data_IF_012176685645
#
_entry.id   IF_012176685645
#
_cell.length_a   1.000
_cell.length_b   1.000
_cell.length_c   1.000
_cell.angle_alpha   90.00
_cell.angle_beta   90.00
_cell.angle_gamma   90.00
#
_symmetry.space_group_name_H-M   'P 1'
#
loop_
_entity.id
_entity.type
_entity.pdbx_description
1 polymer ?
#
# COMPACT_ATOMS: atom_id res chain seq x y z
N UNK A 1 -2.49 29.84 12.07
CA UNK A 1 -2.41 29.24 11.25
C UNK A 1 -1.97 29.10 10.34
N UNK A 2 -1.72 30.47 9.17
CA UNK A 2 -0.51 30.14 8.16
C UNK A 2 1.02 29.86 8.40
N UNK A 3 1.70 30.82 9.82
CA UNK A 3 2.69 30.33 10.61
C UNK A 3 2.64 29.22 10.81
N UNK A 4 2.07 28.53 11.75
CA UNK A 4 2.58 27.11 12.28
C UNK A 4 2.24 25.98 11.03
N UNK A 5 1.55 26.13 9.66
CA UNK A 5 1.94 25.03 8.90
C UNK A 5 3.17 25.31 7.90
N UNK A 6 3.17 26.96 7.85
CA UNK A 6 4.94 27.35 7.04
C UNK A 6 6.03 26.76 8.07
N UNK A 7 5.93 26.67 9.51
CA UNK A 7 6.95 26.26 10.07
C UNK A 7 6.92 24.70 10.36
N UNK A 8 5.95 23.73 10.54
CA UNK A 8 5.63 22.64 10.27
C UNK A 8 6.51 22.04 8.80
N UNK A 9 5.89 22.67 7.72
CA UNK A 9 6.90 22.70 6.79
C UNK A 9 8.47 22.45 6.83
N UNK A 10 8.94 23.89 7.36
CA UNK A 10 10.49 24.09 7.56
C UNK A 10 10.66 22.98 8.16
N UNK A 11 10.37 22.24 9.74
CA UNK A 11 10.33 21.32 10.49
C UNK A 11 10.78 20.02 9.38
N UNK A 12 10.19 19.84 8.63
CA UNK A 12 9.82 18.40 7.62
C UNK A 12 10.86 18.44 6.89
N UNK A 13 11.01 19.55 6.06
CA UNK A 13 12.59 20.16 5.03
C UNK A 13 14.02 19.64 6.00
N UNK A 14 13.90 19.93 7.20
CA UNK A 14 14.73 19.53 7.74
C UNK A 14 15.24 18.37 7.82
N UNK A 15 14.11 17.91 8.66
CA UNK A 15 14.45 16.35 8.94
C UNK A 15 14.23 15.33 7.70
N UNK A 16 13.76 16.00 6.23
CA UNK A 16 13.58 15.22 5.22
C UNK A 16 15.18 15.22 4.83
N UNK A 17 15.58 16.79 4.90
CA UNK A 17 17.33 16.59 4.64
C UNK A 17 18.67 16.11 5.65
N UNK A 18 18.01 16.12 7.02
CA UNK A 18 18.98 15.34 8.36
C UNK A 18 18.99 13.78 7.50
N UNK A 19 17.60 13.01 7.31
CA UNK A 19 17.76 11.78 7.12
C UNK A 19 17.70 10.99 6.21
N UNK A 20 17.85 11.83 5.11
CA UNK A 20 17.78 11.21 3.71
C UNK A 20 18.77 11.71 3.01
N UNK A 21 20.09 11.33 3.56
CA UNK A 21 21.47 11.79 3.07
C UNK A 21 21.47 12.32 1.76
N UNK A 22 21.66 13.77 1.21
CA UNK A 22 21.24 14.24 0.07
C UNK A 22 21.88 13.35 -0.78
N UNK A 23 21.46 13.83 -2.05
CA UNK A 23 21.40 12.85 -3.25
C UNK A 23 20.91 11.64 -3.76
N UNK A 24 19.24 11.75 -3.71
CA UNK A 24 18.60 10.95 -4.36
C UNK A 24 16.80 11.59 -4.35
N UNK A 25 16.95 12.60 -5.47
CA UNK A 25 16.07 13.01 -6.24
C UNK A 25 15.44 11.86 -7.10
N UNK A 26 14.01 11.50 -6.52
CA UNK A 26 12.60 10.99 -6.90
C UNK A 26 11.96 11.76 -6.66
N UNK A 27 11.54 12.81 -7.47
CA UNK A 27 10.65 13.14 -7.64
C UNK A 27 9.59 12.59 -8.56
N UNK A 28 8.68 11.64 -7.82
CA UNK A 28 7.86 10.75 -8.25
C UNK A 28 6.51 11.60 -8.34
N UNK A 29 6.80 12.58 -9.43
CA UNK A 29 5.49 12.99 -10.18
C UNK A 29 4.29 12.07 -9.69
N UNK A 30 3.49 12.21 -9.10
CA UNK A 30 1.99 12.37 -9.05
C UNK A 30 1.35 13.37 -10.62
N UNK A 31 1.68 13.19 -11.04
CA UNK A 31 1.22 13.82 -12.34
C UNK A 31 1.34 12.88 -13.91
N UNK A 32 0.61 12.41 -14.69
CA UNK A 32 1.00 12.24 -16.04
C UNK A 32 1.64 10.71 -16.21
N UNK A 33 0.79 9.88 -16.43
CA UNK A 33 0.28 9.12 -17.43
C UNK A 33 1.67 8.77 -18.30
N UNK A 34 2.59 8.50 -18.86
CA UNK A 34 3.28 7.74 -19.94
C UNK A 34 4.60 7.37 -19.32
N UNK A 35 4.84 5.86 -18.95
CA UNK A 35 5.99 5.42 -18.96
C UNK A 35 5.97 4.15 -20.28
N UNK A 36 6.82 5.31 -21.32
CA UNK A 36 6.69 4.43 -22.91
C UNK A 36 7.91 3.23 -22.16
N UNK A 37 6.83 1.99 -21.72
CA UNK A 37 6.95 0.83 -22.42
C UNK A 37 7.15 0.42 -23.69
N UNK A 38 8.02 0.42 -24.64
CA UNK A 38 8.01 -0.11 -26.02
C UNK A 38 7.29 -0.93 -25.89
N UNK A 39 5.91 -1.63 -25.76
CA UNK A 39 5.45 -2.59 -26.58
C UNK A 39 5.67 -3.13 -27.34
N UNK A 40 6.77 -4.06 -27.22
CA UNK A 40 7.18 -4.87 -28.60
C UNK A 40 6.01 -5.86 -29.20
N UNK A 41 5.88 -5.55 -29.96
CA UNK A 41 4.75 -6.14 -31.25
C UNK A 41 4.50 -7.77 -30.76
N UNK A 42 3.50 -7.41 -29.85
CA UNK A 42 2.84 -8.99 -29.45
C UNK A 42 3.35 -10.14 -30.21
N UNK A 43 3.77 -10.85 -30.23
CA UNK A 43 4.27 -12.36 -30.78
C UNK A 43 4.60 -13.32 -29.95
N UNK A 44 3.19 -13.92 -29.22
CA UNK A 44 2.97 -15.13 -28.21
C UNK A 44 4.06 -15.07 -27.18
N UNK A 45 3.83 -14.72 -26.20
CA UNK A 45 4.59 -15.35 -24.84
C UNK A 45 3.33 -15.75 -24.40
N UNK A 46 3.45 -16.92 -24.26
CA UNK A 46 2.54 -18.11 -23.24
C UNK A 46 2.09 -17.35 -21.99
N UNK A 47 1.17 -17.45 -21.25
CA UNK A 47 0.45 -16.63 -19.72
C UNK A 47 1.18 -18.55 -19.00
N UNK A 48 2.20 -18.07 -18.38
CA UNK A 48 3.18 -18.88 -17.29
C UNK A 48 1.83 -18.46 -15.85
N UNK A 49 0.96 -19.16 -16.17
CA UNK A 49 0.41 -20.12 -14.65
C UNK A 49 0.71 -21.17 -15.01
N UNK A 50 1.70 -21.87 -14.47
CA UNK A 50 1.57 -23.42 -14.37
C UNK A 50 3.04 -23.32 -13.00
N UNK A 51 3.03 -23.42 -11.82
CA UNK A 51 4.45 -24.05 -11.47
C UNK A 51 4.17 -25.71 -11.49
N UNK A 52 5.29 -25.89 -11.71
CA UNK A 52 6.00 -27.45 -11.92
C UNK A 52 4.86 -28.62 -12.13
N UNK A 53 4.93 -29.07 -13.12
CA UNK A 53 4.92 -30.60 -13.47
C UNK A 53 5.61 -30.78 -14.74
N UNK A 54 6.48 -32.23 -14.94
CA UNK A 54 7.18 -32.66 -16.02
C UNK A 54 6.65 -32.86 -17.21
N UNK A 55 7.64 -32.22 -17.96
CA UNK A 55 7.73 -32.78 -19.32
C UNK A 55 6.92 -33.97 -20.06
N UNK A 56 5.92 -33.10 -20.93
CA UNK A 56 5.11 -33.83 -22.12
C UNK A 56 4.69 -32.84 -23.54
N UNK A 57 4.65 -33.32 -24.59
CA UNK A 57 3.87 -33.05 -25.63
C UNK A 57 2.91 -31.88 -26.07
N UNK A 58 3.30 -31.08 -26.81
CA UNK A 58 2.51 -30.06 -27.47
C UNK A 58 1.08 -30.64 -27.94
N UNK A 59 0.13 -30.39 -27.76
CA UNK A 59 -1.12 -29.76 -29.28
C UNK A 59 -2.25 -28.72 -27.87
N UNK A 60 -2.22 -27.53 -28.77
CA UNK A 60 -2.94 -26.85 -27.85
C UNK A 60 -4.58 -26.59 -28.87
N UNK A 61 -5.30 -27.32 -28.66
CA UNK A 61 -6.69 -27.07 -29.30
C UNK A 61 -7.31 -26.65 -28.22
N UNK A 62 -7.74 -25.03 -28.65
CA UNK A 62 -8.29 -23.76 -28.13
C UNK A 62 -9.99 -24.04 -28.07
N UNK A 63 -10.13 -24.54 -27.06
CA UNK A 63 -12.40 -25.23 -27.11
C UNK A 63 -12.91 -23.69 -27.85
N UNK A 64 -13.53 -24.17 -28.80
CA UNK A 64 -14.38 -23.19 -29.58
C UNK A 64 -15.46 -23.19 -28.69
N UNK A 65 -15.66 -21.11 -28.31
CA UNK A 65 -16.33 -21.02 -27.82
C UNK A 65 -15.93 -19.02 -27.09
N UNK A 66 -14.89 -18.67 -26.96
CA UNK A 66 -14.02 -17.99 -26.52
C UNK A 66 -13.79 -16.43 -27.32
N UNK A 67 -14.23 -16.02 -27.66
CA UNK A 67 -14.11 -14.39 -28.45
C UNK A 67 -13.34 -13.70 -27.47
N UNK A 68 -11.99 -13.33 -28.35
CA UNK A 68 -10.88 -12.05 -27.60
C UNK A 68 -11.31 -11.59 -26.90
N UNK A 69 -12.42 -10.69 -27.28
CA UNK A 69 -12.93 -9.50 -26.44
C UNK A 69 -13.30 -10.06 -24.99
N UNK A 70 -13.71 -11.08 -24.69
CA UNK A 70 -13.96 -11.74 -23.37
C UNK A 70 -12.54 -12.17 -22.45
N UNK A 71 -11.80 -12.49 -22.90
CA UNK A 71 -10.37 -12.89 -22.28
C UNK A 71 -9.59 -11.31 -21.57
N UNK A 72 -9.92 -10.13 -22.04
CA UNK A 72 -9.85 -9.17 -21.43
C UNK A 72 -10.24 -8.68 -20.25
N UNK A 73 -11.89 -9.22 -20.37
CA UNK A 73 -12.60 -8.80 -19.06
C UNK A 73 -11.86 -9.31 -17.51
N UNK A 74 -11.78 -10.77 -17.88
CA UNK A 74 -11.13 -11.40 -16.80
C UNK A 74 -8.78 -11.24 -16.27
N UNK A 75 -8.46 -10.40 -17.29
CA UNK A 75 -6.94 -10.43 -17.05
C UNK A 75 -6.93 -9.41 -15.89
N UNK A 76 -5.94 -9.69 -15.28
CA UNK A 76 -5.12 -9.21 -13.88
C UNK A 76 -4.16 -7.94 -14.52
N UNK A 77 -4.07 -6.93 -13.75
CA UNK A 77 -3.82 -5.76 -14.74
C UNK A 77 -2.82 -5.31 -13.11
N UNK A 78 -1.41 -4.67 -13.76
CA UNK A 78 -0.72 -3.86 -12.61
C UNK A 78 -1.23 -2.72 -12.69
N UNK A 79 -1.54 -2.23 -11.48
CA UNK A 79 -1.58 -0.63 -11.24
C UNK A 79 -0.44 0.18 -10.83
N UNK A 80 0.42 -0.65 -10.13
CA UNK A 80 1.91 0.49 -9.51
C UNK A 80 2.80 -0.62 -9.10
N UNK A 81 3.76 -0.11 -9.55
CA UNK A 81 5.07 -0.97 -9.47
C UNK A 81 5.92 0.15 -8.72
N UNK A 82 7.24 -0.71 -7.83
CA UNK A 82 7.97 -0.38 -7.03
C UNK A 82 9.49 -1.10 -6.98
N UNK A 83 10.47 -0.43 -7.27
CA UNK A 83 11.49 -1.50 -7.07
C UNK A 83 12.86 -0.30 -6.33
N UNK A 84 13.35 -1.70 -5.52
CA UNK A 84 14.27 -1.33 -4.20
C UNK A 84 15.74 -1.87 -5.16
N UNK A 85 16.50 -0.98 -5.02
CA UNK A 85 18.18 -1.21 -5.71
C UNK A 85 18.83 -1.26 -4.05
N UNK A 86 19.63 -2.42 -3.65
CA UNK A 86 20.11 -2.90 -2.71
C UNK A 86 21.64 -2.56 -2.56
N UNK A 87 21.77 -1.63 -1.99
CA UNK A 87 23.51 -1.06 -2.42
C UNK A 87 24.61 -1.67 -2.21
N UNK A 88 24.15 -3.13 -2.11
CA UNK A 88 24.92 -3.93 -2.01
C UNK A 88 25.07 -5.07 -3.47
N UNK A 89 24.42 -4.68 -4.25
CA UNK A 89 24.02 -5.01 -5.01
C UNK A 89 23.41 -6.44 -5.50
N UNK A 90 23.48 -6.89 -4.49
CA UNK A 90 23.00 -8.82 -4.10
C UNK A 90 21.71 -8.30 -3.50
N UNK A 91 20.10 -8.77 -4.36
CA UNK A 91 19.05 -9.03 -3.65
C UNK A 91 18.28 -7.71 -3.36
N UNK A 92 18.11 -6.92 -4.80
CA UNK A 92 17.16 -6.17 -4.96
C UNK A 92 16.01 -6.40 -4.84
N UNK A 93 14.63 -5.56 -4.32
CA UNK A 93 13.24 -5.65 -4.37
C UNK A 93 12.67 -5.41 -5.54
N UNK A 94 11.43 -5.66 -6.09
CA UNK A 94 10.70 -5.21 -6.49
C UNK A 94 8.66 -5.54 -5.75
N UNK A 95 8.23 -4.70 -5.73
CA UNK A 95 6.94 -4.89 -5.52
C UNK A 95 5.98 -4.19 -6.81
N UNK A 96 4.49 -5.02 -6.92
CA UNK A 96 3.61 -4.75 -7.58
C UNK A 96 2.43 -4.84 -7.04
N UNK A 97 1.42 -4.01 -7.12
CA UNK A 97 0.27 -3.93 -7.16
C UNK A 97 -0.49 -4.48 -8.11
N UNK A 98 -1.24 -5.17 -8.15
CA UNK A 98 -1.83 -6.30 -9.08
C UNK A 98 -3.82 -5.94 -9.03
N UNK A 99 -4.93 -5.02 -9.80
CA UNK A 99 -6.20 -5.48 -10.02
C UNK A 99 -6.47 -6.07 -10.35
N UNK A 100 -7.42 -7.32 -10.20
CA UNK A 100 -8.45 -8.24 -11.46
C UNK A 100 -9.67 -7.90 -10.96
N UNK A 101 -10.61 -7.70 -11.81
CA UNK A 101 -12.13 -8.12 -11.51
C UNK A 101 -12.56 -9.03 -10.76
N UNK A 102 -13.52 -8.69 -10.22
CA UNK A 102 -14.39 -9.66 -9.33
C UNK A 102 -15.44 -9.22 -9.96
N UNK A 103 -16.11 -9.99 -11.01
CA UNK A 103 -17.25 -10.08 -11.34
C UNK A 103 -18.88 -10.42 -10.10
N UNK A 104 -18.81 -11.47 -9.55
CA UNK A 104 -19.89 -11.73 -8.63
C UNK A 104 -19.81 -10.53 -7.85
N UNK A 105 -18.73 -9.70 -7.27
CA UNK A 105 -18.73 -8.76 -6.30
C UNK A 105 -19.49 -7.30 -6.77
N UNK A 106 -19.07 -7.15 -8.49
CA UNK A 106 -19.13 -6.13 -9.01
C UNK A 106 -18.07 -4.91 -8.30
N UNK A 107 -16.67 -5.40 -7.90
CA UNK A 107 -15.73 -4.96 -7.37
C UNK A 107 -14.20 -5.18 -8.39
N UNK A 108 -13.06 -4.14 -7.73
CA UNK A 108 -11.77 -4.83 -8.77
C UNK A 108 -11.08 -5.27 -6.88
N UNK A 109 -10.68 -6.39 -6.87
CA UNK A 109 -10.09 -6.71 -6.16
C UNK A 109 -8.53 -6.32 -6.25
N UNK A 110 -7.80 -5.81 -5.30
CA UNK A 110 -6.40 -5.74 -5.35
C UNK A 110 -5.27 -6.22 -4.78
N UNK A 111 -4.45 -6.38 -5.04
CA UNK A 111 -3.52 -7.53 -4.53
C UNK A 111 -1.89 -6.70 -4.70
N UNK A 112 -0.85 -7.59 -3.79
CA UNK A 112 0.44 -7.01 -3.39
C UNK A 112 1.16 -8.68 -3.50
N UNK A 113 2.15 -8.48 -4.70
CA UNK A 113 2.76 -9.25 -5.08
C UNK A 113 4.37 -8.50 -4.82
N UNK A 114 5.12 -9.35 -3.96
CA UNK A 114 7.00 -9.25 -3.95
C UNK A 114 7.67 -10.16 -4.26
N UNK A 115 8.88 -10.05 -5.12
CA UNK A 115 9.80 -10.05 -5.35
C UNK A 115 11.36 -10.11 -5.18
N UNK A 116 11.78 -10.97 -5.00
CA UNK A 116 13.74 -10.51 -4.66
C UNK A 116 14.16 -10.97 -6.21
N UNK A 117 14.73 -9.56 -6.56
CA UNK A 117 15.74 -9.57 -7.71
C UNK A 117 17.40 -10.29 -7.41
N UNK A 118 17.96 -11.00 -7.81
CA UNK A 118 19.36 -11.48 -7.65
C UNK A 118 20.02 -11.70 -8.80
N UNK A 119 21.08 -11.07 -9.49
CA UNK A 119 22.25 -11.36 -10.57
C UNK A 119 22.48 -12.44 -10.58
N UNK A 120 22.75 -13.45 -11.29
CA UNK A 120 23.73 -14.80 -11.03
C UNK A 120 25.06 -14.52 -11.83
N UNK A 121 25.94 -14.79 -11.33
CA UNK A 121 27.33 -15.17 -11.59
C UNK A 121 27.31 -15.22 -13.66
N UNK A 122 26.24 -15.50 -14.20
CA UNK A 122 26.74 -15.70 -15.69
C UNK A 122 25.74 -14.52 -16.13
N UNK A 123 25.61 -13.31 -15.47
CA UNK A 123 24.75 -12.72 -16.47
C UNK A 123 23.41 -12.78 -16.19
N UNK A 124 22.84 -13.95 -15.55
CA UNK A 124 21.38 -14.24 -15.82
C UNK A 124 20.53 -13.22 -14.52
N UNK A 125 19.32 -13.59 -14.54
CA UNK A 125 18.66 -12.27 -13.47
C UNK A 125 17.48 -13.31 -13.07
N UNK A 126 17.26 -13.94 -11.43
CA UNK A 126 16.57 -14.57 -11.19
C UNK A 126 15.88 -13.76 -10.23
N UNK A 127 14.41 -14.30 -10.40
CA UNK A 127 13.14 -13.46 -9.34
C UNK A 127 13.05 -14.49 -8.76
N UNK A 128 12.99 -14.65 -7.35
CA UNK A 128 12.23 -15.14 -7.27
C UNK A 128 11.09 -14.22 -5.58
N UNK A 129 10.07 -14.51 -6.81
CA UNK A 129 8.51 -14.62 -6.34
C UNK A 129 8.00 -15.01 -4.43
N UNK A 130 7.61 -14.08 -4.04
CA UNK A 130 6.52 -14.51 -3.17
C UNK A 130 5.63 -15.66 -3.23
N UNK A 131 5.90 -16.18 -2.48
CA UNK A 131 4.66 -17.62 -2.36
C UNK A 131 3.12 -17.40 -2.46
N UNK A 132 2.63 -16.18 -1.80
CA UNK A 132 1.76 -16.14 -2.23
C UNK A 132 0.91 -14.35 -2.52
N UNK A 133 0.06 -14.11 -3.10
CA UNK A 133 -0.06 -12.71 -3.23
C UNK A 133 -0.77 -12.45 -1.96
N UNK A 134 -1.15 -11.17 -1.49
CA UNK A 134 -1.40 -10.56 -0.08
C UNK A 134 -2.54 -9.74 -0.94
N UNK A 135 -3.87 -9.83 -0.37
CA UNK A 135 -5.22 -9.08 -0.77
C UNK A 135 -5.44 -7.95 -0.13
N UNK A 136 -5.64 -6.40 -0.52
CA UNK A 136 -5.56 -5.34 0.22
C UNK A 136 -6.75 -4.47 0.18
N UNK A 137 -7.73 -5.73 0.19
CA UNK A 137 -9.13 -5.38 0.58
C UNK A 137 -9.53 -4.64 1.55
N UNK A 138 -10.16 -3.21 1.89
CA UNK A 138 -10.25 -2.55 2.51
C UNK A 138 -8.74 -1.67 3.19
N UNK A 139 -8.05 -1.52 2.19
CA UNK A 139 -6.78 -1.06 2.10
C UNK A 139 -6.98 0.85 1.92
N UNK A 140 -6.71 1.27 2.69
CA UNK A 140 -7.00 3.22 2.20
C UNK A 140 -5.57 3.60 1.32
N UNK A 141 -4.48 2.96 1.82
CA UNK A 141 -2.97 3.13 1.57
C UNK A 141 -1.91 2.20 1.96
N UNK A 142 -1.13 2.40 0.42
CA UNK A 142 -0.26 1.41 0.97
C UNK A 142 1.32 2.21 0.47
N UNK A 143 2.51 1.88 1.51
CA UNK A 143 3.22 2.83 1.15
C UNK A 143 4.87 1.38 1.62
N UNK A 144 5.30 1.14 0.41
CA UNK A 144 6.72 0.25 0.94
C UNK A 144 7.71 1.12 1.98
N UNK A 145 8.45 0.21 2.37
CA UNK A 145 9.60 0.92 3.26
C UNK A 145 11.26 0.93 1.83
N UNK A 146 11.95 2.28 2.25
CA UNK A 146 12.70 2.75 1.85
C UNK A 146 13.64 0.91 1.28
N UNK A 147 13.87 0.09 1.89
CA UNK A 147 14.55 -1.08 1.08
C UNK A 147 13.92 -2.11 0.86
N UNK A 148 12.73 -1.92 0.36
CA UNK A 148 11.58 -2.67 0.17
C UNK A 148 10.93 -3.78 0.96
N UNK A 149 11.80 -4.58 2.07
CA UNK A 149 11.55 -5.63 3.30
C UNK A 149 9.85 -5.89 3.31
N UNK A 150 9.75 -4.36 3.47
CA UNK A 150 8.14 -4.14 4.77
C UNK A 150 7.52 -3.56 3.49
N UNK A 151 6.15 -3.58 4.08
CA UNK A 151 4.86 -2.74 3.55
C UNK A 151 3.93 -2.37 4.39
N UNK A 152 3.91 -0.70 4.87
CA UNK A 152 3.20 -0.35 5.58
C UNK A 152 1.87 -0.10 4.85
N UNK A 153 0.54 -0.61 5.84
CA UNK A 153 -0.89 -0.75 4.30
C UNK A 153 -1.70 -0.16 6.18
N UNK A 154 -2.28 0.85 5.55
CA UNK A 154 -3.27 1.52 6.49
C UNK A 154 -4.34 1.22 5.99
N UNK A 155 -5.68 1.34 7.11
CA UNK A 155 -7.05 0.96 6.57
C UNK A 155 -7.71 2.38 7.90
N UNK A 156 -8.16 3.20 6.73
CA UNK A 156 -9.08 4.14 7.49
C UNK A 156 -10.13 3.80 7.63
N UNK A 157 -10.89 4.05 8.97
CA UNK A 157 -12.17 3.70 9.10
C UNK A 157 -13.46 3.91 8.23
N UNK A 158 -14.29 3.49 7.99
CA UNK A 158 -15.38 3.73 7.40
C UNK A 158 -16.38 4.55 8.22
N UNK A 159 -16.36 4.25 9.52
CA UNK A 159 -17.20 4.72 10.86
C UNK A 159 -16.34 4.74 12.13
N UNK A 160 -16.91 5.00 13.37
CA UNK A 160 -15.95 5.25 14.57
C UNK A 160 -15.31 4.29 15.16
N UNK A 161 -14.64 3.29 14.00
CA UNK A 161 -13.81 2.60 14.59
C UNK A 161 -12.31 3.27 14.51
N UNK A 162 -11.39 2.59 15.09
CA UNK A 162 -9.51 3.01 15.01
C UNK A 162 -9.08 2.47 13.66
N UNK A 163 -8.17 3.54 13.13
CA UNK A 163 -7.61 3.53 12.13
C UNK A 163 -6.40 2.24 12.27
N UNK A 164 -6.39 1.01 11.35
CA UNK A 164 -5.64 0.30 11.75
C UNK A 164 -4.44 0.54 10.77
N UNK A 165 -3.05 0.02 11.49
CA UNK A 165 -2.04 0.41 10.57
C UNK A 165 -1.14 -1.21 10.96
N UNK A 166 -0.82 -1.90 9.66
CA UNK A 166 -0.32 -3.13 9.42
C UNK A 166 1.12 -3.06 9.00
N UNK A 167 1.78 -3.71 9.40
CA UNK A 167 3.38 -4.05 8.73
C UNK A 167 3.61 -5.29 8.43
N UNK A 168 3.73 -5.72 7.05
CA UNK A 168 3.65 -6.87 6.36
C UNK A 168 5.48 -7.06 6.21
N UNK A 169 5.63 -8.27 5.82
CA UNK A 169 6.96 -8.40 5.64
C UNK A 169 7.13 -9.82 5.01
N UNK A 170 7.94 -10.25 3.61
CA UNK A 170 7.87 -12.05 3.30
C UNK A 170 6.30 -12.42 2.85
N UNK A 171 5.42 -11.20 2.92
CA UNK A 171 3.93 -11.89 2.34
C UNK A 171 3.50 -12.40 4.27
N UNK A 172 3.88 -12.14 5.22
CA UNK A 172 3.01 -12.30 6.48
C UNK A 172 3.21 -11.22 7.29
N UNK A 173 1.80 -10.53 8.03
CA UNK A 173 1.89 -9.67 9.07
C UNK A 173 3.05 -9.17 10.05
N UNK A 174 4.01 -8.81 10.56
CA UNK A 174 3.99 -8.70 11.42
C UNK A 174 4.17 -7.59 12.90
N UNK A 175 3.51 -6.75 12.31
CA UNK A 175 2.65 -5.71 13.46
C UNK A 175 1.72 -4.99 12.68
N UNK A 176 0.21 -5.18 14.09
CA UNK A 176 -0.57 -4.77 13.54
C UNK A 176 -0.82 -3.25 14.99
N UNK A 177 -0.99 -2.50 14.48
CA UNK A 177 -1.46 -0.98 15.66
C UNK A 177 -3.18 -0.65 15.18
N UNK A 178 -3.86 -0.55 16.47
CA UNK A 178 -5.06 0.09 16.04
C UNK A 178 -4.81 1.59 16.89
N UNK A 179 -5.35 2.12 16.59
CA UNK A 179 -4.94 3.74 16.70
C UNK A 179 -6.41 4.19 17.09
N UNK A 180 -7.06 4.58 18.24
CA UNK A 180 -8.21 4.89 18.58
C UNK A 180 -8.74 6.53 17.49
N UNK A 181 -10.01 6.78 17.85
CA UNK A 181 -10.16 8.08 16.96
C UNK A 181 -10.46 9.39 18.10
N UNK A 182 -9.87 9.01 19.39
CA UNK A 182 -9.26 10.07 20.55
C UNK A 182 -8.13 10.11 20.39
N UNK A 183 -6.76 9.85 19.44
CA UNK A 183 -5.52 9.89 18.78
C UNK A 183 -5.70 10.58 17.86
N UNK A 184 -6.34 10.15 16.71
CA UNK A 184 -6.51 10.92 15.33
C UNK A 184 -7.71 9.85 14.33
N UNK A 185 -8.26 11.09 13.23
CA UNK A 185 -8.99 10.39 12.82
C UNK A 185 -8.62 9.93 11.43
N UNK A 186 -8.75 9.85 10.15
CA UNK A 186 -8.09 9.08 9.36
C UNK A 186 -6.82 9.18 8.59
N UNK A 187 -6.04 8.60 8.28
CA UNK A 187 -5.19 9.22 7.41
C UNK A 187 -5.18 9.28 6.46
N UNK A 188 -4.19 10.75 5.50
CA UNK A 188 -4.14 11.06 4.75
C UNK A 188 -2.81 10.63 3.77
N UNK A 189 -2.40 10.45 2.66
CA UNK A 189 -1.34 10.07 1.64
C UNK A 189 -2.47 10.47 0.17
N UNK A 190 -2.19 11.97 0.25
CA UNK A 190 -2.74 12.85 -1.14
C UNK A 190 -1.34 13.51 -1.47
N UNK A 191 -1.64 13.64 -2.83
CA UNK A 191 -0.29 15.21 -3.36
C UNK A 191 -0.33 16.17 -2.47
N UNK A 192 -1.25 16.60 -2.14
CA UNK A 192 -1.67 18.00 -1.65
C UNK A 192 -0.92 18.25 -0.25
N UNK A 193 -0.80 17.37 1.19
CA UNK A 193 -0.39 17.39 2.08
C UNK A 193 0.84 16.47 2.41
N UNK A 194 1.38 16.14 0.96
CA UNK A 194 2.89 15.14 0.97
C UNK A 194 2.54 13.92 1.98
N UNK A 195 2.82 12.70 1.50
CA UNK A 195 2.76 11.23 1.85
C UNK A 195 3.57 11.15 3.15
N UNK A 196 3.19 10.03 3.21
CA UNK A 196 4.18 8.78 4.37
C UNK A 196 5.22 8.97 4.30
N UNK A 197 6.09 8.78 5.26
CA UNK A 197 7.32 8.60 4.79
C UNK A 197 8.03 7.71 6.21
N UNK A 198 8.66 6.89 5.61
CA UNK A 198 9.57 5.80 6.41
C UNK A 198 10.52 6.68 6.56
N UNK A 199 11.52 6.47 8.13
CA UNK A 199 12.58 6.58 8.06
C UNK A 199 13.89 5.38 7.82
N UNK A 200 14.80 6.11 7.78
CA UNK A 200 16.22 5.43 6.70
C UNK A 200 16.32 3.84 7.64
N UNK A 201 16.25 3.64 8.63
CA UNK A 201 16.49 2.67 9.30
C UNK A 201 15.27 1.69 9.58
N UNK A 202 13.91 2.43 8.92
CA UNK A 202 12.46 1.57 8.96
C UNK A 202 11.99 1.44 10.64
N UNK A 203 12.09 2.11 11.21
CA UNK A 203 12.00 2.07 12.54
C UNK A 203 10.83 2.91 12.60
N UNK A 204 10.65 3.86 11.98
CA UNK A 204 9.74 4.88 12.59
C UNK A 204 9.01 5.51 11.07
N UNK A 205 7.85 6.00 11.50
CA UNK A 205 7.20 6.58 10.69
C UNK A 205 6.61 8.11 10.60
N UNK A 206 6.51 8.36 9.91
CA UNK A 206 5.87 9.73 9.62
C UNK A 206 4.59 10.07 8.56
N UNK A 207 3.26 10.63 9.17
CA UNK A 207 1.95 10.54 8.77
C UNK A 207 1.57 11.59 8.88
N UNK A 208 0.37 12.09 8.21
CA UNK A 208 -1.02 13.17 8.42
C UNK A 208 -1.63 12.44 8.54
N UNK A 209 -2.58 13.27 9.92
CA UNK A 209 -3.97 12.44 10.47
C UNK A 209 -4.95 13.81 10.17
N UNK A 210 -6.40 13.25 10.57
CA UNK A 210 -7.12 14.13 10.81
C UNK A 210 -6.78 14.44 12.75
N UNK A 211 -7.81 15.67 12.81
CA UNK A 211 -7.66 15.34 14.60
C UNK A 211 -8.77 14.78 14.87
N UNK A 212 -8.42 14.46 16.23
CA UNK A 212 -9.40 13.83 17.09
C UNK A 212 -10.74 14.35 17.06
N UNK A 213 -11.90 13.58 16.85
CA UNK A 213 -13.14 14.19 16.89
C UNK A 213 -13.41 14.59 18.09
N UNK A 214 -14.26 15.63 18.39
CA UNK A 214 -14.24 16.17 19.65
C UNK A 214 -15.18 14.97 20.49
N UNK A 215 -15.15 14.66 21.31
CA UNK A 215 -15.98 14.00 23.01
C UNK A 215 -17.27 14.58 22.40
N UNK A 216 -18.24 13.67 21.96
CA UNK A 216 -19.78 13.92 22.12
C UNK A 216 -19.67 14.36 23.37
N UNK A 217 -20.12 15.44 23.73
CA UNK A 217 -20.98 15.89 25.05
C UNK A 217 -21.60 14.46 25.10
N UNK A 218 -21.42 13.96 26.52
CA UNK A 218 -22.66 13.45 27.43
C UNK A 218 -24.07 14.14 27.46
N UNK A 219 -24.52 13.69 26.36
CA UNK A 219 -25.89 14.34 26.18
C UNK A 219 -26.75 14.22 28.28
N UNK A 220 -27.28 15.82 28.11
CA UNK A 220 -26.82 16.47 29.22
C UNK A 220 -28.10 15.67 30.51
N UNK A 221 -28.93 14.44 30.35
CA UNK A 221 -29.40 13.96 31.38
C UNK A 221 -28.95 13.08 32.26
N UNK A 222 -27.35 13.15 32.10
CA UNK A 222 -26.31 12.88 32.67
C UNK A 222 -26.34 13.43 34.35
N UNK A 223 -26.05 14.71 33.73
CA UNK A 223 -25.27 15.98 34.29
C UNK A 223 -27.09 16.28 35.32
N UNK A 224 -28.11 16.86 34.91
CA UNK A 224 -29.26 16.52 35.04
C UNK A 224 -29.69 15.82 36.25
N UNK A 225 -29.67 14.68 36.07
CA UNK A 225 -29.87 13.46 37.02
C UNK A 225 -28.81 13.68 38.26
N UNK A 226 -27.59 14.20 38.30
CA UNK A 226 -26.53 13.98 39.29
C UNK A 226 -26.87 15.44 40.02
N UNK A 227 -27.76 16.63 39.47
CA UNK A 227 -27.98 17.84 40.24
C UNK A 227 -29.33 17.76 40.96
N UNK A 228 -30.16 17.02 40.42
CA UNK A 228 -31.74 16.52 41.03
C UNK A 228 -31.52 15.21 41.80
N UNK A 229 -30.49 14.30 42.28
CA UNK A 229 -30.19 13.60 42.51
C UNK A 229 -30.41 14.03 44.46
N UNK A 230 -30.11 14.77 45.24
CA UNK A 230 -30.15 15.76 46.45
C UNK A 230 -31.90 15.99 47.01
N UNK A 231 -32.36 16.15 45.70
CA UNK A 231 -33.48 16.82 45.73
C UNK A 231 -34.92 15.82 46.19
N UNK A 232 -34.57 14.05 45.83
CA UNK A 232 -35.42 13.35 45.94
C UNK A 232 -35.80 12.42 47.18
N UNK A 233 -35.43 12.31 48.57
CA UNK A 233 -35.36 12.03 49.52
C UNK A 233 -36.17 12.74 50.44
N UNK A 234 -37.42 12.75 50.95
CA UNK A 234 -38.33 13.38 52.11
C UNK A 234 -37.79 12.65 52.84
#
# INVERSE_FOLDING_TARGET
MWLEIICGIIIYQLFRRFFYGGNDVLDVETSDFNAIFSVANRKNLPAILAMDSSKAGTVKELPVGLDEATEEEYASHIDKAWVFKSESGIGSQAMFSISQPNLLANKKRKFMLSTSISKESNNNVNFQWAPFPVEMTGVSITVPSPSGSKLLVIRNPENESPTQFEIWSSSRLEKEFRIPQSTHGSVYADGWFWGISWNSDESLIAYVAEEPSPCKPSSGVDELEKQLAPLRNP
#
